data_IF_577571996929
#
_entry.id   IF_577571996929
#
_cell.length_a   1.000
_cell.length_b   1.000
_cell.length_c   1.000
_cell.angle_alpha   90.00
_cell.angle_beta   90.00
_cell.angle_gamma   90.00
#
_symmetry.space_group_name_H-M   'P 1'
#
loop_
_entity.id
_entity.type
_entity.pdbx_description
1 polymer ?
#
# COMPACT_ATOMS: atom_id res chain seq x y z
N UNK A 1 -36.69 -34.22 34.36
CA UNK A 1 -37.31 -32.58 34.91
C UNK A 1 -37.75 -33.21 36.08
N UNK A 2 -37.32 -33.59 37.58
CA UNK A 2 -37.83 -33.63 38.32
C UNK A 2 -38.55 -32.58 38.84
N UNK A 3 -39.75 -32.14 38.83
CA UNK A 3 -40.61 -31.20 39.17
C UNK A 3 -40.37 -30.77 40.61
N UNK A 4 -39.41 -29.93 41.10
CA UNK A 4 -39.03 -29.51 42.87
C UNK A 4 -40.67 -29.31 43.30
N UNK A 5 -41.16 -30.55 44.62
CA UNK A 5 -42.32 -30.40 44.90
C UNK A 5 -42.37 -29.57 45.77
N UNK A 6 -43.59 -28.50 46.40
CA UNK A 6 -44.13 -27.22 47.03
C UNK A 6 -43.57 -27.60 48.45
N UNK A 7 -43.45 -28.88 48.74
CA UNK A 7 -43.11 -29.44 50.35
C UNK A 7 -41.43 -29.81 50.19
N UNK A 8 -40.79 -29.63 49.84
CA UNK A 8 -39.21 -30.05 49.81
C UNK A 8 -38.28 -28.83 50.17
N UNK A 9 -39.18 -27.80 50.38
CA UNK A 9 -38.20 -26.46 50.59
C UNK A 9 -38.52 -26.25 52.16
N UNK A 10 -38.05 -26.90 53.08
CA UNK A 10 -37.35 -26.61 54.11
C UNK A 10 -36.58 -25.55 54.85
N UNK A 11 -37.04 -24.08 54.43
CA UNK A 11 -35.81 -23.57 54.70
C UNK A 11 -35.72 -23.29 56.23
N UNK A 12 -34.94 -23.88 56.74
CA UNK A 12 -34.08 -23.54 58.12
C UNK A 12 -33.30 -22.25 57.64
N UNK A 13 -33.92 -21.16 58.18
CA UNK A 13 -33.25 -19.61 57.58
C UNK A 13 -32.85 -19.05 56.52
N UNK A 14 -31.74 -18.96 55.91
CA UNK A 14 -30.88 -18.99 54.64
C UNK A 14 -30.85 -20.18 53.48
N UNK A 15 -31.04 -21.48 54.50
CA UNK A 15 -30.53 -22.81 54.00
C UNK A 15 -31.21 -22.95 52.81
N UNK A 16 -31.00 -22.95 51.66
CA UNK A 16 -32.06 -23.95 50.16
C UNK A 16 -31.16 -25.33 50.21
N UNK A 17 -32.24 -26.39 50.57
CA UNK A 17 -31.58 -28.02 50.86
C UNK A 17 -31.91 -28.62 49.30
N UNK A 18 -31.77 -29.07 49.11
CA UNK A 18 -31.92 -29.89 47.95
C UNK A 18 -30.98 -31.46 48.08
N UNK A 19 -30.79 -31.73 49.01
CA UNK A 19 -30.11 -32.82 49.09
C UNK A 19 -30.27 -34.04 48.66
N UNK A 20 -30.02 -35.42 48.50
CA UNK A 20 -30.88 -36.65 48.18
C UNK A 20 -32.02 -36.58 47.07
N UNK A 21 -32.67 -35.69 46.42
CA UNK A 21 -33.55 -35.42 45.71
C UNK A 21 -33.12 -36.35 44.56
N UNK A 22 -32.49 -36.60 43.90
CA UNK A 22 -32.22 -37.61 42.76
C UNK A 22 -32.04 -36.49 41.50
N UNK A 23 -31.26 -35.44 41.46
CA UNK A 23 -31.50 -34.19 40.70
C UNK A 23 -30.05 -34.37 39.49
N UNK A 24 -30.24 -34.69 38.72
CA UNK A 24 -29.51 -35.01 37.18
C UNK A 24 -28.94 -33.99 37.16
N UNK A 25 -30.11 -33.01 36.35
CA UNK A 25 -29.88 -31.90 35.59
C UNK A 25 -30.34 -30.35 36.83
N UNK A 26 -29.76 -29.68 36.63
CA UNK A 26 -30.10 -28.09 37.37
C UNK A 26 -30.55 -27.18 36.38
N UNK A 27 -31.52 -26.67 36.43
CA UNK A 27 -32.16 -25.96 35.47
C UNK A 27 -31.52 -24.37 36.29
N UNK A 28 -31.07 -23.77 35.84
CA UNK A 28 -30.75 -21.89 35.74
C UNK A 28 -32.05 -21.59 36.09
N UNK A 29 -33.24 -21.46 35.49
CA UNK A 29 -34.64 -21.10 35.97
C UNK A 29 -34.96 -21.08 37.24
N UNK A 30 -34.53 -22.47 37.68
CA UNK A 30 -34.90 -22.45 39.32
C UNK A 30 -33.93 -21.86 40.48
N UNK A 31 -32.61 -22.22 39.98
CA UNK A 31 -31.83 -21.29 40.81
C UNK A 31 -31.85 -19.77 40.46
N UNK A 32 -32.53 -19.24 39.47
CA UNK A 32 -32.86 -17.75 39.63
C UNK A 32 -33.37 -17.43 40.43
N UNK A 33 -35.08 -18.57 40.18
CA UNK A 33 -36.38 -18.08 41.47
C UNK A 33 -36.00 -18.54 42.85
N UNK A 34 -35.39 -19.42 43.00
CA UNK A 34 -35.05 -19.78 44.46
C UNK A 34 -33.97 -19.67 44.70
N UNK A 35 -32.99 -19.67 44.52
CA UNK A 35 -31.50 -19.40 45.14
C UNK A 35 -30.87 -18.39 45.18
N UNK A 36 -31.64 -16.81 44.69
CA UNK A 36 -31.43 -15.93 44.92
C UNK A 36 -32.14 -15.18 46.59
N UNK A 37 -32.46 -15.91 47.39
CA UNK A 37 -32.30 -15.77 48.90
C UNK A 37 -31.81 -16.67 49.19
N UNK A 38 -30.89 -17.49 49.06
CA UNK A 38 -30.62 -18.87 49.66
C UNK A 38 -28.88 -18.48 49.98
N UNK A 39 -28.39 -18.19 50.92
CA UNK A 39 -26.80 -17.78 51.28
C UNK A 39 -26.02 -19.12 51.44
N UNK A 40 -26.62 -20.01 51.74
CA UNK A 40 -26.06 -21.34 52.11
C UNK A 40 -26.71 -22.68 50.71
N UNK A 41 -26.29 -22.80 49.93
CA UNK A 41 -27.02 -24.36 49.13
C UNK A 41 -26.25 -25.54 49.10
N UNK A 42 -27.84 -27.03 49.69
CA UNK A 42 -27.15 -28.04 49.68
C UNK A 42 -27.73 -28.57 48.45
N UNK A 43 -26.59 -29.28 47.83
CA UNK A 43 -26.83 -29.80 46.84
C UNK A 43 -26.32 -31.56 46.82
N UNK A 44 -25.92 -31.56 47.58
CA UNK A 44 -25.02 -32.98 47.85
C UNK A 44 -26.29 -34.41 47.15
N UNK A 45 -25.27 -35.39 47.63
CA UNK A 45 -25.66 -36.76 47.40
C UNK A 45 -26.77 -36.72 46.56
N UNK A 46 -26.96 -35.79 45.29
CA UNK A 46 -27.56 -36.02 43.82
C UNK A 46 -26.70 -37.04 42.96
N UNK A 47 -27.29 -36.57 41.16
CA UNK A 47 -26.50 -37.39 40.26
C UNK A 47 -26.29 -36.23 39.29
N UNK A 48 -25.79 -34.94 39.67
CA UNK A 48 -25.81 -33.74 39.14
C UNK A 48 -23.97 -34.10 38.31
N UNK A 49 -23.91 -33.74 37.02
CA UNK A 49 -22.74 -33.56 36.19
C UNK A 49 -22.22 -32.72 35.88
N UNK A 50 -22.89 -31.77 35.30
CA UNK A 50 -22.56 -30.25 35.19
C UNK A 50 -23.28 -29.38 35.91
N UNK A 51 -22.87 -28.20 36.79
CA UNK A 51 -23.69 -27.08 37.17
C UNK A 51 -23.70 -26.05 35.49
N UNK A 52 -25.38 -25.00 35.91
CA UNK A 52 -25.15 -24.99 34.26
C UNK A 52 -24.44 -23.45 34.36
N UNK A 53 -23.94 -23.24 33.05
CA UNK A 53 -22.82 -21.83 32.69
C UNK A 53 -23.29 -20.77 33.92
N UNK A 54 -24.35 -20.39 34.17
CA UNK A 54 -24.82 -19.27 34.85
C UNK A 54 -25.26 -19.28 36.60
N UNK A 55 -24.11 -20.54 36.88
CA UNK A 55 -24.51 -21.03 38.51
C UNK A 55 -23.73 -19.70 38.97
N UNK A 56 -22.30 -19.65 38.54
CA UNK A 56 -21.66 -18.68 39.33
C UNK A 56 -22.19 -17.51 39.30
N UNK A 57 -23.33 -16.84 38.86
CA UNK A 57 -24.14 -15.59 39.11
C UNK A 57 -24.93 -15.33 40.56
N UNK A 58 -24.85 -16.51 41.53
CA UNK A 58 -25.33 -16.57 42.72
C UNK A 58 -24.01 -15.83 43.54
N UNK A 59 -23.56 -14.97 43.40
CA UNK A 59 -22.42 -14.06 43.76
C UNK A 59 -22.61 -13.70 45.63
N UNK A 60 -23.55 -14.55 46.43
CA UNK A 60 -23.89 -13.90 47.67
C UNK A 60 -23.78 -15.20 48.35
N UNK A 61 -23.76 -16.36 47.82
CA UNK A 61 -23.50 -17.98 48.46
C UNK A 61 -22.12 -17.66 49.19
N UNK A 62 -22.35 -18.15 50.37
CA UNK A 62 -20.97 -17.82 51.15
C UNK A 62 -20.73 -20.13 52.06
N UNK A 63 -21.50 -20.24 51.72
CA UNK A 63 -21.60 -21.82 51.86
C UNK A 63 -22.37 -22.68 50.69
N UNK A 64 -21.32 -23.81 50.21
CA UNK A 64 -22.10 -24.74 49.00
C UNK A 64 -21.68 -25.96 49.20
N UNK A 65 -22.43 -26.84 49.07
CA UNK A 65 -22.04 -28.23 49.34
C UNK A 65 -22.70 -29.30 48.35
N UNK A 66 -21.72 -29.45 47.15
CA UNK A 66 -21.65 -30.52 46.54
C UNK A 66 -21.48 -31.89 46.13
N UNK A 67 -21.14 -32.31 47.45
CA UNK A 67 -20.49 -33.80 48.09
C UNK A 67 -21.82 -34.90 47.38
N UNK A 68 -20.65 -35.82 46.48
CA UNK A 68 -21.58 -36.99 46.06
C UNK A 68 -22.20 -36.72 45.17
N UNK A 69 -21.88 -36.07 44.08
CA UNK A 69 -22.36 -35.62 42.51
C UNK A 69 -21.68 -36.74 41.23
N UNK A 70 -21.63 -36.23 40.17
CA UNK A 70 -20.84 -36.89 39.28
C UNK A 70 -20.19 -35.51 38.56
N UNK A 71 -20.21 -34.71 38.93
CA UNK A 71 -19.45 -33.47 38.56
C UNK A 71 -18.01 -33.70 37.99
N UNK A 72 -18.02 -33.66 36.32
CA UNK A 72 -16.69 -33.94 35.81
C UNK A 72 -16.05 -32.46 35.55
N UNK A 73 -16.74 -31.19 35.83
CA UNK A 73 -16.19 -29.99 35.76
C UNK A 73 -16.78 -28.85 36.64
N UNK A 74 -16.50 -28.09 36.82
CA UNK A 74 -17.35 -26.60 36.90
C UNK A 74 -17.08 -25.48 36.21
N UNK A 75 -18.11 -24.71 36.03
CA UNK A 75 -18.22 -23.48 35.13
C UNK A 75 -16.88 -22.69 35.09
N UNK A 76 -16.23 -22.08 33.73
CA UNK A 76 -15.27 -21.40 33.88
C UNK A 76 -15.06 -20.36 35.11
N UNK A 77 -16.47 -19.46 35.23
CA UNK A 77 -16.27 -17.97 35.93
C UNK A 77 -16.64 -18.86 37.45
N UNK A 78 -16.84 -19.69 38.14
CA UNK A 78 -16.72 -20.16 39.31
C UNK A 78 -16.06 -19.42 40.71
N UNK A 79 -14.98 -19.30 39.78
CA UNK A 79 -14.14 -18.13 40.31
C UNK A 79 -15.07 -16.31 41.36
N UNK A 80 -16.64 -16.59 40.73
CA UNK A 80 -17.17 -15.35 40.81
C UNK A 80 -18.31 -15.24 41.73
N UNK A 81 -17.79 -16.78 42.56
CA UNK A 81 -18.53 -16.88 43.79
C UNK A 81 -17.40 -15.91 45.39
N UNK A 82 -17.44 -15.24 45.13
CA UNK A 82 -16.38 -14.20 45.74
C UNK A 82 -16.46 -14.54 47.00
N UNK A 83 -17.88 -14.51 47.64
CA UNK A 83 -18.41 -14.80 49.13
C UNK A 83 -17.85 -15.95 49.86
N UNK A 84 -17.57 -17.03 49.03
CA UNK A 84 -17.90 -18.44 49.19
C UNK A 84 -16.55 -18.67 50.44
N UNK A 85 -17.39 -19.23 51.44
CA UNK A 85 -16.68 -19.86 52.32
C UNK A 85 -16.55 -20.69 52.50
N UNK A 86 -17.14 -22.04 51.99
CA UNK A 86 -17.03 -23.16 52.00
C UNK A 86 -17.47 -23.72 51.00
N UNK A 87 -17.18 -24.85 50.42
CA UNK A 87 -16.95 -25.35 49.23
C UNK A 87 -16.99 -27.11 49.49
N UNK A 88 -17.83 -27.70 49.40
CA UNK A 88 -17.68 -29.40 49.70
C UNK A 88 -18.15 -29.63 48.26
N UNK A 89 -17.15 -30.33 47.88
CA UNK A 89 -16.91 -31.36 45.97
C UNK A 89 -16.44 -32.77 46.55
N UNK A 90 -16.12 -33.31 47.88
CA UNK A 90 -15.98 -34.69 47.85
C UNK A 90 -16.81 -35.74 46.54
N UNK A 91 -16.10 -36.67 46.37
CA UNK A 91 -16.73 -37.84 45.53
C UNK A 91 -17.65 -37.40 44.64
N UNK A 92 -17.02 -36.50 43.91
CA UNK A 92 -17.22 -36.19 42.36
C UNK A 92 -16.31 -36.77 41.30
N UNK A 93 -16.11 -36.16 40.22
CA UNK A 93 -15.23 -36.80 38.88
C UNK A 93 -14.49 -35.39 38.62
N UNK A 94 -13.98 -34.79 39.38
CA UNK A 94 -13.43 -33.43 38.80
C UNK A 94 -11.69 -34.04 38.48
N UNK A 95 -11.17 -33.91 37.42
CA UNK A 95 -10.26 -33.55 37.14
C UNK A 95 -9.18 -32.21 37.21
N UNK A 96 -9.42 -31.43 37.01
CA UNK A 96 -9.21 -29.87 37.44
C UNK A 96 -10.00 -28.93 37.62
N UNK A 97 -9.96 -27.73 38.44
CA UNK A 97 -10.50 -26.57 38.30
C UNK A 97 -10.38 -25.38 37.66
N UNK A 98 -11.50 -24.87 37.04
CA UNK A 98 -11.21 -23.82 36.32
C UNK A 98 -10.06 -22.42 37.08
N UNK A 99 -9.66 -21.64 36.11
CA UNK A 99 -8.35 -20.73 36.22
C UNK A 99 -9.42 -19.35 37.21
N UNK A 100 -10.04 -19.37 37.21
CA UNK A 100 -10.78 -18.05 38.07
C UNK A 100 -11.20 -18.83 39.88
N UNK A 101 -10.73 -20.15 39.78
CA UNK A 101 -11.05 -20.83 41.50
C UNK A 101 -9.76 -19.60 42.26
N UNK A 102 -8.53 -19.19 41.30
CA UNK A 102 -7.96 -18.26 42.53
C UNK A 102 -8.41 -17.03 43.01
N UNK A 103 -9.69 -16.55 42.61
CA UNK A 103 -10.41 -15.46 42.39
C UNK A 103 -11.17 -16.12 44.16
N UNK A 104 -11.04 -17.12 44.74
CA UNK A 104 -11.77 -17.58 45.44
C UNK A 104 -11.12 -17.38 47.02
N UNK A 105 -10.89 -15.75 47.24
CA UNK A 105 -10.05 -15.45 48.47
C UNK A 105 -10.47 -15.42 50.02
N UNK A 106 -11.97 -15.61 49.62
CA UNK A 106 -12.86 -16.07 51.52
C UNK A 106 -12.80 -17.58 51.56
N UNK A 107 -12.61 -17.96 50.52
CA UNK A 107 -12.44 -19.66 51.16
C UNK A 107 -11.77 -20.11 52.21
N UNK A 108 -12.70 -20.89 53.12
CA UNK A 108 -11.88 -21.60 54.53
C UNK A 108 -11.94 -23.22 54.76
N UNK A 109 -13.07 -23.83 54.01
CA UNK A 109 -13.28 -25.02 53.82
C UNK A 109 -13.31 -25.46 52.34
N UNK A 110 -12.50 -26.14 51.99
CA UNK A 110 -12.37 -27.00 50.41
C UNK A 110 -12.16 -28.90 50.80
N UNK A 111 -13.37 -29.61 50.37
CA UNK A 111 -12.89 -30.77 50.23
C UNK A 111 -13.20 -31.65 48.87
N UNK A 112 -12.27 -32.07 48.22
CA UNK A 112 -11.61 -32.49 46.85
C UNK A 112 -11.17 -33.63 47.05
N UNK A 113 -11.56 -34.61 48.33
CA UNK A 113 -11.12 -36.27 48.10
C UNK A 113 -11.86 -36.93 47.63
N UNK A 114 -11.63 -37.83 47.13
CA UNK A 114 -12.57 -38.83 45.98
C UNK A 114 -12.96 -38.42 44.87
N UNK A 115 -12.08 -37.57 44.43
CA UNK A 115 -12.01 -36.89 43.02
C UNK A 115 -10.80 -37.82 42.00
N UNK A 116 -10.74 -38.07 40.91
CA UNK A 116 -9.86 -38.15 40.18
C UNK A 116 -8.86 -36.65 39.84
N UNK A 117 -8.60 -36.29 40.66
CA UNK A 117 -7.62 -34.86 40.53
C UNK A 117 -6.33 -35.18 39.31
N UNK A 118 -5.83 -34.22 38.42
CA UNK A 118 -4.59 -34.29 38.18
C UNK A 118 -3.28 -34.39 39.22
N UNK A 119 -1.81 -34.74 38.68
CA UNK A 119 -1.11 -35.11 39.72
C UNK A 119 -0.78 -33.70 40.45
N UNK A 120 -0.81 -32.19 39.70
CA UNK A 120 -0.39 -31.40 40.35
C UNK A 120 -1.21 -30.93 41.35
N UNK A 121 -2.72 -30.84 41.16
CA UNK A 121 -3.59 -30.33 42.05
C UNK A 121 -3.58 -31.58 42.77
N UNK A 122 -3.86 -32.84 43.07
CA UNK A 122 -3.61 -33.80 44.02
C UNK A 122 -2.43 -33.64 45.08
N UNK A 123 -1.71 -32.92 44.58
CA UNK A 123 -0.02 -33.03 44.94
C UNK A 123 -0.78 -31.69 45.77
N UNK A 124 -1.37 -30.63 45.84
CA UNK A 124 -1.53 -29.71 46.28
C UNK A 124 -2.25 -29.24 47.50
N UNK A 125 -3.16 -30.73 46.96
CA UNK A 125 -4.52 -30.35 48.02
C UNK A 125 -4.65 -30.88 49.50
N UNK A 126 -3.87 -32.44 49.02
CA UNK A 126 -3.61 -32.97 50.14
C UNK A 126 -5.27 -33.89 50.19
N UNK A 127 -4.79 -34.50 51.96
CA UNK A 127 -6.39 -34.90 51.85
C UNK A 127 -7.45 -34.25 52.82
N UNK A 128 -8.12 -34.35 53.07
CA UNK A 128 -9.13 -33.40 54.08
C UNK A 128 -9.84 -34.36 54.86
N UNK A 129 -9.28 -34.91 55.88
CA UNK A 129 -9.51 -35.92 57.29
C UNK A 129 -10.03 -35.07 58.56
N UNK A 130 -9.42 -33.81 58.74
CA UNK A 130 -9.62 -32.78 59.66
C UNK A 130 -10.10 -31.59 59.07
N UNK A 131 -10.68 -30.56 60.42
CA UNK A 131 -10.91 -29.30 59.70
C UNK A 131 -9.85 -28.66 59.33
N UNK A 132 -8.72 -28.72 59.83
CA UNK A 132 -7.66 -28.09 59.66
C UNK A 132 -7.18 -28.23 58.38
N UNK A 133 -7.19 -29.86 57.91
CA UNK A 133 -6.68 -30.45 56.90
C UNK A 133 -7.02 -30.20 55.16
N UNK A 134 -8.79 -29.45 55.74
CA UNK A 134 -9.64 -29.00 54.47
C UNK A 134 -9.73 -27.40 54.61
N UNK A 135 -9.15 -26.60 55.23
CA UNK A 135 -9.28 -25.39 55.39
C UNK A 135 -7.79 -25.04 54.58
N UNK A 136 -6.62 -26.05 55.22
CA UNK A 136 -5.47 -26.04 54.16
C UNK A 136 -5.04 -26.18 53.04
N UNK A 137 -6.39 -27.17 52.45
CA UNK A 137 -6.54 -28.17 50.92
C UNK A 137 -7.14 -26.64 50.14
N UNK A 138 -8.14 -26.01 50.90
CA UNK A 138 -8.46 -24.48 50.58
C UNK A 138 -7.40 -23.50 49.77
N UNK A 139 -6.42 -23.06 51.26
CA UNK A 139 -5.76 -21.86 50.67
C UNK A 139 -4.71 -22.51 49.95
N UNK A 140 -4.21 -23.86 49.94
CA UNK A 140 -3.10 -24.57 48.86
C UNK A 140 -3.70 -24.70 47.18
N UNK A 141 -5.23 -24.84 47.50
CA UNK A 141 -5.61 -25.09 45.72
C UNK A 141 -6.16 -23.48 45.26
N UNK A 142 -6.31 -22.18 46.16
CA UNK A 142 -6.20 -21.22 45.95
C UNK A 142 -5.51 -20.56 45.14
N UNK A 143 -3.99 -20.92 46.10
CA UNK A 143 -2.40 -20.61 46.07
C UNK A 143 -1.93 -21.41 44.28
N UNK A 144 -2.48 -22.36 44.34
CA UNK A 144 -2.14 -23.20 43.35
C UNK A 144 -2.30 -22.55 41.56
N UNK A 145 -3.97 -22.29 42.21
CA UNK A 145 -4.61 -21.52 40.74
C UNK A 145 -4.05 -20.27 40.66
N UNK A 146 -3.63 -19.71 41.53
CA UNK A 146 -3.17 -18.20 41.11
C UNK A 146 -1.92 -18.85 40.54
N UNK A 147 -0.87 -19.19 41.01
CA UNK A 147 0.50 -19.67 40.45
C UNK A 147 0.25 -20.50 38.72
N UNK A 148 -0.63 -21.53 38.28
CA UNK A 148 -1.06 -21.65 37.19
C UNK A 148 -1.27 -20.47 36.40
N UNK A 149 -2.53 -19.66 37.22
CA UNK A 149 -2.55 -18.44 36.13
C UNK A 149 -1.99 -17.72 35.84
N UNK A 150 -1.03 -17.43 37.09
CA UNK A 150 0.85 -16.45 36.38
C UNK A 150 1.11 -17.10 35.51
N UNK A 151 1.61 -18.07 35.44
CA UNK A 151 2.20 -19.59 34.80
C UNK A 151 1.92 -19.12 33.43
N UNK A 152 0.55 -19.18 32.95
CA UNK A 152 -0.42 -19.60 32.01
C UNK A 152 -0.01 -17.86 31.17
N UNK A 153 -0.14 -16.97 32.06
CA UNK A 153 0.09 -15.51 31.50
C UNK A 153 1.14 -14.84 31.57
N UNK A 154 2.65 -15.85 31.76
CA UNK A 154 3.91 -15.51 31.50
C UNK A 154 4.36 -16.11 30.19
N UNK A 155 3.73 -17.11 30.21
CA UNK A 155 3.88 -17.82 28.94
C UNK A 155 2.85 -17.20 27.42
N UNK A 156 1.79 -16.76 27.63
CA UNK A 156 1.06 -16.27 26.64
C UNK A 156 1.88 -15.57 26.41
N UNK A 157 2.55 -14.26 26.86
CA UNK A 157 3.30 -12.93 26.69
C UNK A 157 4.10 -13.34 25.58
N UNK A 158 5.32 -14.21 26.77
CA UNK A 158 6.73 -15.01 26.14
C UNK A 158 6.22 -15.61 23.99
N UNK A 159 4.81 -16.16 24.44
CA UNK A 159 4.58 -16.54 22.84
C UNK A 159 4.42 -15.41 21.98
N UNK A 160 3.39 -14.33 22.42
CA UNK A 160 3.11 -13.33 21.85
C UNK A 160 4.29 -12.37 20.97
N UNK A 161 5.33 -12.34 22.09
CA UNK A 161 7.13 -11.31 21.68
C UNK A 161 7.33 -12.50 20.53
N UNK A 162 7.50 -13.56 20.53
CA UNK A 162 8.04 -14.55 19.46
C UNK A 162 7.36 -14.45 18.40
N UNK A 163 5.81 -14.20 18.16
CA UNK A 163 5.12 -14.24 16.96
C UNK A 163 5.52 -12.53 16.60
N UNK A 164 5.69 -11.61 17.28
CA UNK A 164 5.91 -10.01 17.28
C UNK A 164 7.49 -10.03 16.54
N UNK A 165 8.20 -10.37 17.26
CA UNK A 165 9.76 -10.67 16.32
C UNK A 165 9.69 -11.10 15.00
N UNK A 166 8.99 -12.16 14.95
CA UNK A 166 8.93 -13.27 13.77
C UNK A 166 8.62 -12.35 12.85
N UNK A 167 7.49 -11.85 13.02
CA UNK A 167 6.41 -10.17 12.10
C UNK A 167 7.69 -9.49 11.55
N UNK A 168 8.48 -8.82 12.87
CA UNK A 168 9.24 -7.81 12.52
C UNK A 168 10.42 -8.11 11.44
N UNK A 169 10.86 -9.53 11.54
CA UNK A 169 11.83 -9.99 10.69
C UNK A 169 11.10 -10.29 9.32
N UNK A 170 10.10 -10.70 9.36
CA UNK A 170 9.43 -11.05 8.08
C UNK A 170 9.37 -9.72 6.87
N UNK A 171 8.95 -8.32 8.08
CA UNK A 171 8.40 -7.16 7.33
C UNK A 171 9.89 -6.63 6.94
N UNK A 172 11.29 -6.58 7.90
CA UNK A 172 12.19 -6.08 7.28
C UNK A 172 12.84 -7.19 6.18
N UNK A 173 12.60 -8.21 6.38
CA UNK A 173 13.10 -9.13 4.79
C UNK A 173 12.23 -8.48 3.79
N UNK A 174 11.23 -8.35 3.72
CA UNK A 174 10.26 -7.76 2.44
C UNK A 174 10.66 -6.89 2.34
N UNK A 175 11.01 -5.80 3.20
CA UNK A 175 11.34 -4.06 2.91
C UNK A 175 12.71 -4.26 2.18
N UNK A 176 13.77 -5.09 2.91
CA UNK A 176 14.75 -5.20 2.02
C UNK A 176 14.44 -5.97 0.28
N UNK A 177 13.93 -6.71 0.28
CA UNK A 177 13.65 -7.70 -1.09
C UNK A 177 13.36 -6.16 -1.90
N UNK A 178 11.84 -5.47 -1.48
CA UNK A 178 11.42 -4.49 -2.23
C UNK A 178 12.25 -3.11 -2.53
N UNK A 179 13.59 -2.93 -1.82
CA UNK A 179 14.35 -1.63 -1.92
C UNK A 179 14.95 -2.50 -2.82
N UNK A 180 15.91 -3.82 -3.05
CA UNK A 180 16.54 -4.52 -4.01
C UNK A 180 15.83 -4.53 -5.28
N UNK A 181 14.81 -4.63 -5.37
CA UNK A 181 14.27 -4.54 -6.59
C UNK A 181 13.92 -2.88 -6.98
N UNK A 182 13.38 -2.08 -6.43
CA UNK A 182 13.38 -0.78 -6.66
C UNK A 182 14.63 -0.38 -7.49
N UNK A 183 16.45 -0.60 -6.70
CA UNK A 183 17.63 -0.59 -6.76
C UNK A 183 17.85 -1.27 -8.20
N UNK A 184 17.28 -2.15 -8.54
CA UNK A 184 17.53 -3.01 -9.93
C UNK A 184 16.87 -2.44 -11.06
N UNK A 185 15.58 -1.77 -10.89
CA UNK A 185 14.78 -1.02 -11.44
C UNK A 185 15.61 -0.26 -11.63
N UNK A 186 15.75 0.87 -10.78
CA UNK A 186 16.01 2.06 -10.96
C UNK A 186 17.87 2.47 -12.06
N UNK A 187 18.50 0.93 -11.42
CA UNK A 187 19.66 0.38 -12.37
C UNK A 187 19.21 0.48 -13.66
N UNK A 188 18.59 -0.20 -14.06
CA UNK A 188 18.37 -0.75 -15.45
C UNK A 188 17.37 0.74 -16.05
N UNK A 189 16.75 1.35 -15.66
CA UNK A 189 16.39 2.82 -16.21
C UNK A 189 17.38 4.26 -16.30
N UNK A 190 18.10 3.85 -15.68
CA UNK A 190 19.39 5.00 -15.78
C UNK A 190 20.18 4.34 -16.99
N UNK A 191 20.75 3.20 -17.22
CA UNK A 191 21.04 2.32 -17.89
C UNK A 191 20.88 2.83 -19.45
N UNK A 192 18.99 2.59 -19.66
CA UNK A 192 18.06 2.99 -20.69
C UNK A 192 18.39 4.38 -21.44
N UNK A 193 18.06 5.28 -20.14
CA UNK A 193 18.68 6.51 -20.27
C UNK A 193 19.46 6.84 -21.01
N UNK A 194 20.79 6.64 -20.35
CA UNK A 194 22.00 6.28 -20.68
C UNK A 194 22.40 6.33 -22.40
N UNK A 195 21.70 4.93 -23.06
CA UNK A 195 21.90 4.95 -24.25
C UNK A 195 20.91 5.04 -24.98
N UNK A 196 19.95 6.51 -24.27
CA UNK A 196 18.69 6.48 -25.50
C UNK A 196 19.55 8.32 -25.51
N UNK A 197 20.12 8.76 -24.54
CA UNK A 197 21.11 10.25 -24.65
C UNK A 197 22.33 10.03 -25.44
N UNK A 198 23.05 8.57 -25.60
CA UNK A 198 23.85 8.54 -26.53
C UNK A 198 23.48 8.56 -27.80
N UNK A 199 22.38 7.69 -28.05
CA UNK A 199 21.63 7.99 -29.47
C UNK A 199 21.14 8.67 -30.09
N UNK A 200 20.35 9.99 -29.10
CA UNK A 200 19.93 11.26 -29.48
C UNK A 200 21.27 11.95 -29.54
N UNK A 201 22.78 12.02 -29.32
CA UNK A 201 24.18 12.45 -29.74
C UNK A 201 24.39 12.29 -30.61
N UNK A 202 24.53 11.05 -31.27
CA UNK A 202 24.85 10.36 -32.59
C UNK A 202 23.74 10.88 -33.45
N UNK A 203 22.80 10.98 -33.29
CA UNK A 203 21.50 11.53 -34.64
C UNK A 203 21.95 13.13 -34.84
N UNK A 204 21.97 13.70 -33.73
CA UNK A 204 22.42 15.15 -33.88
C UNK A 204 23.90 15.55 -34.48
N UNK A 205 24.53 14.65 -34.19
CA UNK A 205 25.69 14.52 -34.81
C UNK A 205 25.89 14.50 -36.77
N UNK A 206 24.93 13.15 -36.81
CA UNK A 206 24.89 13.02 -38.07
C UNK A 206 24.11 14.31 -38.47
N UNK A 207 22.97 14.52 -38.29
CA UNK A 207 21.90 15.60 -38.57
C UNK A 207 22.94 16.93 -38.92
N UNK A 208 23.70 17.36 -38.22
CA UNK A 208 24.85 18.72 -38.13
C UNK A 208 25.79 18.11 -39.40
N UNK A 209 26.13 17.19 -39.28
CA UNK A 209 27.29 17.02 -40.80
C UNK A 209 26.22 17.26 -41.79
N UNK A 210 25.28 16.47 -41.60
CA UNK A 210 24.18 16.64 -42.95
C UNK A 210 23.99 18.22 -43.36
N UNK A 211 24.07 19.07 -42.32
CA UNK A 211 23.08 20.70 -42.44
C UNK A 211 24.46 21.44 -42.48
N UNK A 212 25.99 20.77 -42.75
CA UNK A 212 27.24 21.26 -43.54
C UNK A 212 27.75 21.02 -44.65
N UNK A 213 27.17 19.47 -44.75
CA UNK A 213 27.36 19.19 -46.35
C UNK A 213 26.18 19.89 -47.42
N UNK A 214 25.39 20.15 -46.68
CA UNK A 214 24.08 20.92 -47.80
C UNK A 214 24.24 22.21 -47.61
N UNK A 215 25.13 22.75 -46.60
CA UNK A 215 25.13 24.33 -46.47
C UNK A 215 26.43 24.32 -47.51
N UNK A 216 27.38 23.99 -47.87
CA UNK A 216 28.58 23.62 -48.30
C UNK A 216 28.21 23.20 -50.11
N UNK A 217 27.68 22.23 -50.01
CA UNK A 217 26.61 22.53 -51.80
C UNK A 217 25.70 23.77 -52.02
N UNK A 218 25.45 23.97 -51.08
CA UNK A 218 24.39 25.73 -51.45
C UNK A 218 25.37 26.72 -52.03
N UNK A 219 26.87 26.90 -51.17
CA UNK A 219 27.55 27.90 -51.59
C UNK A 219 27.95 27.22 -52.60
N UNK A 220 28.45 26.11 -53.31
CA UNK A 220 28.88 25.69 -54.64
C UNK A 220 27.92 26.33 -55.61
N UNK A 221 26.51 25.97 -55.28
CA UNK A 221 25.27 26.40 -56.44
C UNK A 221 25.70 28.20 -56.39
N UNK A 222 25.56 28.64 -55.64
CA UNK A 222 25.53 30.07 -55.12
C UNK A 222 26.76 30.50 -56.31
N UNK A 223 27.71 30.64 -56.04
CA UNK A 223 29.24 30.50 -56.64
C UNK A 223 28.98 30.10 -58.16
N UNK A 224 28.42 29.32 -58.49
CA UNK A 224 27.96 28.26 -60.30
C UNK A 224 26.78 29.74 -60.55
N UNK A 225 25.97 30.43 -60.30
CA UNK A 225 24.94 31.02 -60.63
C UNK A 225 25.66 32.12 -60.66
N UNK A 226 26.19 32.57 -60.21
CA UNK A 226 27.29 34.38 -60.15
C UNK A 226 28.15 34.01 -61.60
N UNK A 227 28.71 33.08 -61.59
CA UNK A 227 29.47 33.21 -62.77
C UNK A 227 28.35 32.93 -64.49
N UNK A 228 27.45 32.20 -63.96
CA UNK A 228 26.48 32.35 -65.65
C UNK A 228 26.36 33.20 -65.23
N UNK A 229 25.75 34.19 -64.79
CA UNK A 229 24.84 35.76 -65.19
C UNK A 229 26.38 36.24 -65.43
N UNK A 230 27.22 36.43 -65.13
CA UNK A 230 28.39 37.47 -66.00
C UNK A 230 28.46 36.65 -67.22
N UNK A 231 28.42 35.60 -67.94
CA UNK A 231 29.10 35.27 -68.83
C UNK A 231 27.66 35.53 -70.38
N UNK A 232 26.41 35.87 -69.81
CA UNK A 232 25.23 35.91 -70.87
C UNK A 232 24.78 37.50 -70.98
N UNK A 233 26.01 38.32 -69.69
CA UNK A 233 25.74 39.72 -69.89
C UNK A 233 26.93 40.47 -70.99
N UNK A 234 27.83 39.22 -71.20
CA UNK A 234 29.06 39.67 -71.66
C UNK A 234 28.37 38.98 -73.49
N UNK A 235 28.02 38.04 -73.83
CA UNK A 235 27.43 37.80 -75.07
C UNK A 235 26.15 38.66 -75.52
N UNK A 236 25.39 39.34 -74.40
CA UNK A 236 24.32 40.31 -74.97
C UNK A 236 25.26 41.48 -75.13
N UNK A 237 26.24 42.35 -74.81
CA UNK A 237 26.65 43.45 -75.49
C UNK A 237 27.61 43.52 -76.88
N UNK A 238 28.46 41.96 -76.88
CA UNK A 238 29.20 41.75 -78.24
C UNK A 238 28.42 41.81 -79.67
N UNK A 239 26.79 40.99 -79.32
CA UNK A 239 25.59 40.80 -80.28
C UNK A 239 25.29 42.33 -80.80
N UNK A 240 25.31 42.98 -79.63
CA UNK A 240 24.56 44.21 -80.07
C UNK A 240 25.85 45.12 -80.64
N UNK A 241 26.95 44.96 -80.11
CA UNK A 241 28.45 45.49 -80.94
C UNK A 241 28.22 45.54 -82.31
N UNK A 242 28.00 44.29 -82.75
CA UNK A 242 28.10 43.72 -83.77
C UNK A 242 26.73 44.44 -85.19
N UNK A 243 25.60 44.15 -84.27
CA UNK A 243 24.55 45.18 -84.82
C UNK A 243 24.78 46.07 -85.00
N UNK A 244 24.99 46.78 -84.63
CA UNK A 244 25.73 48.49 -84.55
C UNK A 244 26.73 48.75 -85.63
N UNK A 245 27.77 48.01 -85.56
CA UNK A 245 28.93 48.38 -86.71
C UNK A 245 28.21 47.16 -88.00
N UNK A 246 27.15 46.87 -88.22
CA UNK A 246 26.77 46.29 -89.41
C UNK A 246 26.13 47.51 -90.05
N UNK A 247 25.30 47.76 -89.35
CA UNK A 247 24.52 49.29 -89.73
C UNK A 247 24.91 50.57 -90.33
N UNK A 248 26.40 50.64 -89.33
CA UNK A 248 27.29 51.79 -89.83
C UNK A 248 27.61 51.17 -91.06
N UNK A 249 28.53 50.14 -91.07
CA UNK A 249 29.11 49.56 -92.32
C UNK A 249 28.01 49.60 -93.79
N UNK A 250 26.88 49.34 -93.29
CA UNK A 250 25.71 49.71 -94.91
C UNK A 250 25.49 51.17 -94.96
N UNK A 251 25.81 52.20 -94.00
CA UNK A 251 25.34 53.48 -94.01
C UNK A 251 27.26 53.71 -94.70
N UNK A 252 27.96 53.30 -94.36
CA UNK A 252 29.41 53.91 -95.13
C UNK A 252 29.49 53.37 -96.34
N UNK A 253 28.79 52.28 -96.97
CA UNK A 253 28.99 51.44 -97.68
C UNK A 253 28.47 52.49 -99.12
N UNK A 254 27.06 52.89 -98.64
CA UNK A 254 25.62 53.32 -99.70
C UNK A 254 26.27 55.40 -99.55
N UNK A 255 27.15 55.57 -98.84
CA UNK A 255 27.91 57.00 -99.14
C UNK A 255 28.94 56.35 -100.19
N UNK A 256 29.68 55.76 -100.16
CA UNK A 256 30.44 55.22 -101.54
C UNK A 256 29.82 55.33 -102.82
N UNK A 257 29.38 54.72 -102.94
CA UNK A 257 28.68 54.41 -104.35
C UNK A 257 28.36 55.51 -104.31
N UNK A 258 27.91 56.71 -104.76
CA UNK A 258 27.47 57.82 -105.73
C UNK A 258 26.18 58.46 -105.29
N UNK A 259 25.64 57.29 -104.66
CA UNK A 259 23.90 57.44 -104.06
C UNK A 259 23.51 58.76 -102.47
N UNK A 260 24.49 59.37 -102.75
CA UNK A 260 24.75 60.50 -101.59
C UNK A 260 22.70 61.31 -101.26
N UNK A 261 22.29 61.09 -101.85
CA UNK A 261 21.03 61.81 -102.26
C UNK A 261 19.65 61.22 -101.41
N UNK A 262 20.23 59.59 -101.32
CA UNK A 262 18.99 58.89 -100.79
C UNK A 262 19.50 59.25 -98.94
N UNK A 263 20.93 59.36 -98.98
CA UNK A 263 21.48 59.08 -97.65
C UNK A 263 21.00 60.20 -96.75
N UNK A 264 20.77 61.36 -96.96
CA UNK A 264 19.97 62.37 -96.50
C UNK A 264 18.57 62.44 -96.38
N UNK A 265 17.69 61.38 -97.83
CA UNK A 265 16.60 61.13 -97.40
C UNK A 265 16.16 60.27 -96.00
N UNK A 266 16.94 59.38 -96.17
CA UNK A 266 17.22 58.73 -95.21
C UNK A 266 17.34 59.13 -93.64
N UNK A 267 18.08 60.20 -93.55
CA UNK A 267 18.65 61.10 -92.27
C UNK A 267 17.08 62.37 -91.92
N UNK A 268 16.26 62.73 -93.43
CA UNK A 268 15.20 63.37 -92.78
C UNK A 268 13.88 62.84 -92.55
N UNK A 269 13.67 61.80 -92.67
CA UNK A 269 12.26 61.18 -91.85
C UNK A 269 12.81 61.20 -90.60
N UNK A 270 11.33 62.23 -89.87
CA UNK A 270 11.67 62.16 -88.29
C UNK A 270 11.89 61.11 -86.96
N UNK A 271 11.90 60.06 -87.47
CA UNK A 271 12.53 59.03 -86.34
C UNK A 271 13.41 58.58 -85.95
N UNK A 272 15.06 58.39 -86.88
CA UNK A 272 16.02 58.46 -86.46
C UNK A 272 16.51 58.95 -85.08
N UNK A 273 16.39 60.32 -85.09
CA UNK A 273 17.03 61.38 -84.40
C UNK A 273 16.03 61.03 -83.30
N UNK A 274 14.43 60.58 -83.33
CA UNK A 274 14.23 60.34 -82.24
C UNK A 274 14.63 58.65 -81.65
N UNK A 275 14.64 58.35 -82.49
CA UNK A 275 15.50 56.79 -81.55
C UNK A 275 16.82 56.74 -81.03
N UNK A 276 17.38 57.86 -81.60
CA UNK A 276 18.80 58.14 -80.82
C UNK A 276 18.80 59.05 -79.84
N UNK A 277 17.56 59.88 -79.63
CA UNK A 277 17.18 60.54 -78.46
C UNK A 277 16.61 59.74 -77.43
N UNK A 278 16.05 58.63 -77.59
CA UNK A 278 15.31 57.85 -76.58
C UNK A 278 16.00 56.70 -76.04
N UNK A 279 17.47 56.10 -76.75
CA UNK A 279 18.94 55.48 -76.19
C UNK A 279 19.22 56.66 -75.73
N UNK A 280 19.49 57.63 -75.58
CA UNK A 280 20.37 59.03 -74.70
C UNK A 280 19.86 59.18 -73.63
N UNK A 281 18.39 59.32 -73.42
CA UNK A 281 17.56 58.81 -72.40
C UNK A 281 17.44 57.44 -71.18
N UNK A 282 17.45 56.58 -72.34
CA UNK A 282 18.11 54.86 -71.67
C UNK A 282 19.22 54.83 -71.10
N UNK A 283 20.04 55.67 -71.70
CA UNK A 283 21.24 55.51 -70.91
C UNK A 283 21.32 56.62 -69.57
N UNK A 284 20.78 57.32 -69.63
CA UNK A 284 21.03 58.54 -68.90
C UNK A 284 20.04 57.42 -67.52
N UNK A 285 18.95 56.97 -67.68
CA UNK A 285 18.27 56.49 -66.62
C UNK A 285 19.03 54.86 -65.62
N UNK A 286 19.83 54.45 -66.57
CA UNK A 286 20.61 53.46 -66.26
C UNK A 286 21.50 54.00 -65.66
N UNK A 287 22.52 55.03 -66.00
CA UNK A 287 23.27 55.63 -65.04
C UNK A 287 22.70 56.33 -64.06
N UNK A 288 21.97 56.83 -63.68
CA UNK A 288 21.79 57.68 -62.52
C UNK A 288 21.11 56.35 -61.54
N UNK A 289 20.54 55.65 -62.10
CA UNK A 289 20.34 54.21 -61.09
C UNK A 289 21.48 53.84 -60.06
N UNK A 290 22.71 54.00 -60.92
CA UNK A 290 23.98 53.85 -60.35
C UNK A 290 24.22 54.70 -59.36
N UNK A 291 24.00 55.53 -59.32
CA UNK A 291 24.42 56.48 -58.73
C UNK A 291 23.16 56.42 -57.48
N UNK A 292 22.54 56.20 -57.40
CA UNK A 292 20.97 56.34 -56.24
C UNK A 292 20.95 54.97 -55.44
N UNK A 293 22.13 54.09 -56.00
CA UNK A 293 22.35 52.57 -55.11
C UNK A 293 24.01 53.22 -54.25
N UNK A 294 24.19 54.39 -54.10
CA UNK A 294 25.58 54.68 -53.88
C UNK A 294 25.50 55.64 -52.35
N UNK A 295 24.26 55.80 -52.08
CA UNK A 295 24.02 57.02 -51.06
C UNK A 295 22.68 56.71 -49.91
N UNK A 296 22.72 55.30 -49.97
CA UNK A 296 22.26 54.37 -48.75
C UNK A 296 22.91 53.39 -48.32
#
# INVERSE_FOLDING_TARGET
MAKLRKHEIEREGSLWDLSTLSIDELSFEELQKNGKKATRIDLSNNLIRSLPAKFPTLIHITWLDLSKNQLYELPEDFGSLIKLQHLDLYRNKLQTLPLSFKELKRLKFLDLHDNPLNAELKKAVGECQSAKECQLCAVRTVKLMNEISVRLEIERIRRQKVEEEETRRQQVLESKRRAEKERKKAKLAKKKQRQLESQVASNAAEDAVEEEEEHFENELNLQAKSTSFSLWRIIFYTVLFTALFSVLFLIINDYRNGNGNNVIAYLQETDFIKLLREMIELFRDVYSIKFAKSVE
#
